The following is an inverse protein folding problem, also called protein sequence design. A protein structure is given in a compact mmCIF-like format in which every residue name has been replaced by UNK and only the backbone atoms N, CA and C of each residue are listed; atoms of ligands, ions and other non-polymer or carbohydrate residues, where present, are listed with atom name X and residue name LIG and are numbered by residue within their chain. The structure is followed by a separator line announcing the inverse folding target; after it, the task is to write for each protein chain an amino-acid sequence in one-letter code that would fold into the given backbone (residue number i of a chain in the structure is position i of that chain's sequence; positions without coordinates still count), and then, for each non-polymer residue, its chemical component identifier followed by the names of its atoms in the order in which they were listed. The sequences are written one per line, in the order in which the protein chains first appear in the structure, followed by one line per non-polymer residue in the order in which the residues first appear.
data_IF_826140655706
#
_entry.id   IF_826140655706
#
_cell.length_a   1.000
_cell.length_b   1.000
_cell.length_c   1.000
_cell.angle_alpha   90.00
_cell.angle_beta   90.00
_cell.angle_gamma   90.00
#
_symmetry.space_group_name_H-M   'P 1'
#
loop_
_entity.id
_entity.type
_entity.pdbx_description
1 polymer ?
#
# COMPACT_ATOMS: atom_id res chain seq x y z
N UNK A 1 -27.04 0.69 14.37
CA UNK A 1 -26.14 -0.21 14.78
C UNK A 1 -25.17 -0.10 14.71
N UNK A 2 -24.55 -0.80 16.09
CA UNK A 2 -23.22 0.02 16.63
C UNK A 2 -21.98 -0.88 15.40
N UNK A 3 -20.82 -0.24 15.35
CA UNK A 3 -19.75 -0.78 14.44
C UNK A 3 -18.41 -0.67 14.92
N UNK A 4 -17.65 -1.81 15.08
CA UNK A 4 -16.39 -1.27 15.31
C UNK A 4 -15.19 -2.08 14.32
N UNK A 5 -14.17 -0.83 14.09
CA UNK A 5 -13.36 -1.15 12.86
C UNK A 5 -12.23 -1.33 13.73
N UNK A 6 -11.95 -2.97 13.36
CA UNK A 6 -10.13 -3.44 14.32
C UNK A 6 -8.87 -3.14 13.10
N UNK A 7 -8.15 -2.70 13.47
CA UNK A 7 -7.18 -2.50 12.65
C UNK A 7 -5.74 -2.40 13.47
N UNK A 8 -4.97 -3.43 12.11
CA UNK A 8 -3.13 -3.62 13.31
C UNK A 8 -2.70 -2.69 13.52
N UNK A 9 -2.53 -1.80 12.52
CA UNK A 9 -1.38 -0.76 12.29
C UNK A 9 -2.04 0.36 13.22
N UNK A 10 -1.54 1.57 13.92
CA UNK A 10 -2.06 2.82 14.56
C UNK A 10 -2.43 3.95 13.46
N UNK A 11 -3.31 3.18 12.35
CA UNK A 11 -3.61 4.08 11.26
C UNK A 11 -4.57 3.49 10.75
N UNK A 12 -5.64 4.42 10.25
CA UNK A 12 -6.77 3.75 8.94
C UNK A 12 -5.89 4.40 7.56
N UNK A 13 -6.33 3.33 6.71
CA UNK A 13 -6.29 3.24 5.25
C UNK A 13 -4.87 2.48 4.47
N UNK A 14 -4.98 1.39 5.77
CA UNK A 14 -3.89 0.47 4.68
C UNK A 14 -3.14 0.68 4.13
N UNK A 15 -3.05 -0.07 3.04
CA UNK A 15 -1.44 0.70 1.86
C UNK A 15 -1.23 1.33 1.69
N UNK A 16 -2.44 2.15 1.37
CA UNK A 16 -2.04 3.79 1.37
C UNK A 16 -1.25 4.67 2.09
N UNK A 17 -1.64 4.34 3.90
CA UNK A 17 -1.09 4.79 4.74
C UNK A 17 0.28 4.59 5.63
N UNK A 18 0.13 3.17 5.16
CA UNK A 18 1.04 2.27 6.06
C UNK A 18 2.10 1.60 5.35
N UNK A 19 1.70 1.47 4.15
CA UNK A 19 2.92 0.97 3.48
C UNK A 19 3.47 1.39 2.34
N UNK A 20 3.03 2.59 2.10
CA UNK A 20 3.17 3.51 1.10
C UNK A 20 3.20 3.55 -0.44
N UNK A 21 1.67 2.95 -0.69
CA UNK A 21 1.50 2.39 -2.17
C UNK A 21 0.33 3.58 -2.55
N UNK A 22 1.86 4.31 -3.16
CA UNK A 22 1.13 6.11 -3.69
C UNK A 22 1.61 6.33 -5.14
N UNK A 23 1.13 6.71 -6.05
CA UNK A 23 -0.24 7.68 -5.63
C UNK A 23 -0.92 6.87 -6.61
N UNK A 24 -2.20 7.42 -6.38
CA UNK A 24 -4.03 6.89 -6.52
C UNK A 24 -3.30 6.30 -8.02
N UNK A 25 -3.81 5.36 -8.39
CA UNK A 25 -4.57 4.71 -9.77
C UNK A 25 -5.53 6.09 -10.12
N UNK A 26 -5.41 5.98 -11.93
CA UNK A 26 -6.35 6.28 -12.30
C UNK A 26 -7.36 5.90 -12.07
N UNK A 27 -8.90 6.79 -11.38
CA UNK A 27 -9.97 6.48 -11.27
C UNK A 27 -11.15 7.26 -12.38
N UNK A 28 -10.68 7.76 -13.12
CA UNK A 28 -10.96 7.82 -14.46
C UNK A 28 -10.77 7.09 -15.59
N UNK A 29 -11.58 7.34 -16.64
CA UNK A 29 -10.91 7.37 -17.79
C UNK A 29 -11.42 8.30 -18.73
N UNK A 30 -10.67 8.76 -20.02
CA UNK A 30 -11.12 9.51 -20.95
C UNK A 30 -11.97 8.48 -22.02
N UNK A 31 -12.73 9.09 -22.95
CA UNK A 31 -13.55 8.91 -23.31
C UNK A 31 -13.58 8.91 -24.96
N UNK A 32 -13.72 8.48 -25.91
CA UNK A 32 -13.18 8.60 -27.54
C UNK A 32 -13.83 10.02 -27.74
N UNK A 33 -14.74 10.05 -27.47
CA UNK A 33 -15.71 12.09 -27.47
C UNK A 33 -14.80 12.89 -27.00
N UNK A 34 -13.93 12.73 -25.68
CA UNK A 34 -12.96 13.49 -25.55
C UNK A 34 -13.76 13.67 -24.07
N UNK A 35 -14.47 13.33 -23.60
CA UNK A 35 -15.35 13.25 -22.13
C UNK A 35 -14.43 12.64 -20.92
N UNK A 36 -14.57 12.89 -19.93
CA UNK A 36 -13.94 12.02 -19.05
C UNK A 36 -14.98 11.41 -18.22
N UNK A 37 -14.82 10.01 -18.29
CA UNK A 37 -15.78 9.40 -17.18
C UNK A 37 -14.77 9.42 -16.08
N UNK A 38 -15.60 9.25 -14.71
CA UNK A 38 -14.99 9.07 -13.28
C UNK A 38 -15.29 7.16 -13.04
N UNK A 39 -14.85 6.82 -12.45
CA UNK A 39 -14.52 5.40 -12.23
C UNK A 39 -14.84 4.76 -10.78
N UNK A 40 -14.58 5.33 -9.96
CA UNK A 40 -14.72 5.69 -8.42
C UNK A 40 -15.26 6.79 -7.80
N UNK A 41 -16.70 6.77 -7.48
CA UNK A 41 -17.41 7.16 -6.83
C UNK A 41 -18.02 7.13 -5.45
N UNK A 42 -18.68 8.29 -4.44
CA UNK A 42 -18.77 8.06 -3.02
C UNK A 42 -18.32 7.94 -2.01
N UNK A 43 -17.80 7.05 -0.94
CA UNK A 43 -16.70 7.65 -0.10
C UNK A 43 -15.59 7.33 -0.74
N UNK A 44 -15.19 7.40 -1.40
CA UNK A 44 -13.74 7.98 -2.25
C UNK A 44 -13.87 8.98 -2.18
N UNK A 45 -14.76 9.52 -3.29
CA UNK A 45 -14.20 11.12 -3.53
C UNK A 45 -14.61 11.83 -2.24
N UNK A 46 -15.31 11.81 -1.62
CA UNK A 46 -15.49 12.23 0.24
C UNK A 46 -14.39 12.20 0.59
N UNK A 47 -13.72 11.27 1.23
CA UNK A 47 -12.50 10.83 1.94
C UNK A 47 -11.04 11.43 0.75
N UNK A 48 -11.63 11.80 -0.48
CA UNK A 48 -10.51 12.42 -1.54
C UNK A 48 -10.69 14.25 -1.03
N UNK A 49 -11.78 14.27 -1.52
CA UNK A 49 -12.22 15.86 -1.38
C UNK A 49 -11.53 16.31 -0.28
N UNK A 50 -12.09 15.76 1.60
CA UNK A 50 -11.32 16.24 2.76
C UNK A 50 -9.98 16.30 2.65
N UNK A 51 -9.70 15.44 2.25
CA UNK A 51 -7.77 15.02 2.09
C UNK A 51 -7.13 16.31 1.21
N UNK A 52 -7.96 16.72 0.10
CA UNK A 52 -7.32 17.97 -0.50
C UNK A 52 -7.72 19.15 0.23
N UNK A 53 -8.77 19.45 0.87
CA UNK A 53 -9.27 20.46 2.03
C UNK A 53 -8.13 20.44 2.73
N UNK A 54 -7.36 19.92 3.45
CA UNK A 54 -5.94 19.38 4.16
C UNK A 54 -4.70 19.74 3.60
N UNK A 55 -4.84 19.47 2.37
CA UNK A 55 -3.37 19.33 1.91
C UNK A 55 -3.56 19.42 0.48
N UNK A 56 -3.61 20.77 -0.48
CA UNK A 56 -3.51 20.78 -1.86
C UNK A 56 -2.46 19.60 -2.37
N UNK A 57 -3.20 18.75 -3.46
CA UNK A 57 -2.27 18.14 -3.94
C UNK A 57 -1.45 18.42 -5.40
N UNK A 58 -0.60 18.00 -5.80
CA UNK A 58 0.17 18.41 -6.95
C UNK A 58 -0.84 18.29 -8.05
N UNK A 59 -1.27 17.30 -8.34
CA UNK A 59 -1.89 16.68 -9.23
C UNK A 59 -3.25 15.83 -8.56
N UNK A 60 -4.25 15.10 -9.62
CA UNK A 60 -5.55 14.71 -8.92
C UNK A 60 -5.22 13.10 -8.48
N UNK A 61 -3.84 12.69 -8.63
CA UNK A 61 -3.61 11.67 -8.22
C UNK A 61 -2.91 11.71 -6.87
N UNK A 62 -2.65 12.56 -6.53
CA UNK A 62 -1.70 12.61 -5.82
C UNK A 62 -2.42 12.95 -3.68
N UNK A 63 -1.77 12.25 -3.12
CA UNK A 63 -2.49 12.82 -1.51
C UNK A 63 -1.33 12.78 -0.63
N UNK A 64 -1.69 13.10 0.47
CA UNK A 64 -0.74 13.34 1.41
C UNK A 64 -1.41 12.36 2.67
N UNK A 65 -0.64 11.11 2.82
CA UNK A 65 -0.77 10.18 3.55
C UNK A 65 -0.78 10.71 5.13
N UNK A 66 -0.35 11.28 5.56
CA UNK A 66 -0.72 11.97 7.00
C UNK A 66 -1.89 12.65 7.03
N UNK A 67 -2.20 13.85 6.42
CA UNK A 67 -3.69 14.56 5.97
C UNK A 67 -4.61 13.31 6.11
N UNK A 68 -4.27 12.44 5.04
CA UNK A 68 -5.55 11.17 5.03
C UNK A 68 -5.76 10.27 6.15
N UNK A 69 -4.77 10.03 7.23
CA UNK A 69 -5.19 9.30 8.26
C UNK A 69 -5.90 9.82 9.05
N UNK A 70 -5.81 11.45 9.38
CA UNK A 70 -6.54 12.19 9.89
C UNK A 70 -8.00 12.31 9.86
N UNK A 71 -8.30 12.36 8.16
CA UNK A 71 -9.48 12.43 7.26
C UNK A 71 -10.40 11.12 7.61
N UNK A 72 -9.73 10.07 7.78
CA UNK A 72 -10.37 8.86 7.52
C UNK A 72 -10.65 8.39 9.50
N UNK A 73 -10.01 8.81 10.43
CA UNK A 73 -10.38 9.17 11.47
C UNK A 73 -11.31 10.00 11.84
N UNK A 74 -11.59 11.35 11.06
CA UNK A 74 -12.66 11.75 11.93
C UNK A 74 -14.35 10.91 11.03
N UNK A 75 -14.02 10.75 9.70
CA UNK A 75 -15.07 9.98 8.91
C UNK A 75 -15.59 8.65 10.04
N UNK A 76 -14.97 8.12 10.81
CA UNK A 76 -15.75 6.96 11.31
C UNK A 76 -15.88 7.61 12.72
N UNK A 77 -15.18 8.39 13.23
CA UNK A 77 -16.17 9.20 14.59
C UNK A 77 -17.00 9.91 14.45
N UNK A 78 -16.88 10.55 13.30
CA UNK A 78 -18.20 11.27 12.90
C UNK A 78 -19.64 10.49 12.51
N UNK A 79 -19.66 9.63 11.94
CA UNK A 79 -20.08 8.32 11.22
C UNK A 79 -20.27 7.54 12.96
N UNK A 80 -20.15 7.43 13.77
CA UNK A 80 -20.02 6.60 15.38
C UNK A 80 -19.68 5.39 15.21
N UNK A 81 -18.47 5.24 14.20
CA UNK A 81 -17.89 4.16 14.20
C UNK A 81 -17.06 3.76 15.73
N UNK A 82 -16.91 2.97 16.54
CA UNK A 82 -15.70 2.65 17.67
C UNK A 82 -14.44 2.22 16.84
N UNK A 83 -13.25 2.24 17.30
CA UNK A 83 -12.01 2.10 16.38
C UNK A 83 -11.15 1.79 17.42
N UNK A 84 -10.60 0.42 17.35
CA UNK A 84 -9.80 -0.38 18.24
C UNK A 84 -8.19 -0.63 17.17
N UNK A 85 -7.52 0.45 17.48
CA UNK A 85 -6.20 0.54 16.75
C UNK A 85 -5.00 -0.82 17.39
N UNK A 86 -3.86 -1.37 16.52
CA UNK A 86 -2.74 -2.12 17.52
C UNK A 86 -3.31 -3.05 17.74
N UNK A 87 -4.63 -4.01 17.00
CA UNK A 87 -5.51 -5.08 17.07
C UNK A 87 -5.19 -6.07 16.32
N UNK A 88 -4.51 -7.06 16.24
CA UNK A 88 -4.45 -8.42 14.93
C UNK A 88 -5.25 -8.96 14.66
N UNK A 89 -5.74 -9.64 14.05
CA UNK A 89 -6.72 -10.89 13.70
C UNK A 89 -5.19 -12.17 14.03
N UNK A 90 -5.93 -13.04 14.49
CA UNK A 90 -5.24 -13.88 14.58
C UNK A 90 -6.00 -15.76 14.37
N UNK A 91 -7.31 -15.05 14.89
CA UNK A 91 -8.16 -16.46 14.67
C UNK A 91 -9.61 -16.28 14.37
N UNK A 92 -10.69 -17.00 14.38
CA UNK A 92 -12.02 -16.67 13.62
C UNK A 92 -12.77 -17.90 14.61
N UNK A 93 -13.48 -17.65 15.83
CA UNK A 93 -13.87 -18.66 16.48
C UNK A 93 -15.57 -19.20 15.08
N UNK A 94 -15.57 -19.97 15.00
CA UNK A 94 -16.83 -20.74 14.00
C UNK A 94 -17.65 -21.38 14.67
N UNK A 95 -18.94 -21.38 14.39
CA UNK A 95 -19.96 -22.50 14.80
C UNK A 95 -20.65 -23.20 13.66
N UNK A 96 -20.25 -24.32 13.12
CA UNK A 96 -20.84 -24.76 12.01
C UNK A 96 -20.22 -23.87 10.59
N UNK A 97 -21.34 -22.88 9.58
CA UNK A 97 -20.90 -22.31 8.79
C UNK A 97 -20.95 -20.46 9.23
N UNK A 98 -20.98 -20.23 10.76
CA UNK A 98 -21.45 -18.78 11.19
C UNK A 98 -19.85 -18.47 11.79
N UNK A 99 -19.14 -17.34 11.60
CA UNK A 99 -18.86 -16.58 12.72
C UNK A 99 -19.23 -16.09 13.67
N UNK A 100 -18.85 -16.91 14.80
CA UNK A 100 -19.25 -15.89 16.12
C UNK A 100 -18.47 -15.34 16.82
N UNK A 101 -17.46 -15.22 16.90
CA UNK A 101 -16.21 -14.37 16.99
C UNK A 101 -14.88 -14.11 16.46
N UNK A 102 -14.12 -13.22 16.72
CA UNK A 102 -12.65 -13.24 16.25
C UNK A 102 -11.79 -12.67 17.42
N UNK A 103 -10.84 -13.70 16.92
CA UNK A 103 -9.42 -13.20 18.59
C UNK A 103 -8.77 -12.57 17.50
N UNK A 104 -7.88 -10.97 18.45
CA UNK A 104 -7.62 -10.41 18.36
C UNK A 104 -6.16 -10.10 19.03
N UNK A 105 -5.19 -9.97 18.77
CA UNK A 105 -3.93 -9.97 19.88
C UNK A 105 -3.76 -8.39 19.59
N UNK A 106 -3.69 -8.07 20.84
CA UNK A 106 -3.61 -6.49 21.89
C UNK A 106 -2.01 -6.66 22.27
N UNK A 107 -2.03 -5.38 22.99
CA UNK A 107 -1.00 -5.20 23.79
C UNK A 107 -0.91 -5.80 25.12
N UNK A 108 -2.13 -6.07 25.61
CA UNK A 108 -2.99 -6.59 27.10
C UNK A 108 -3.06 -7.85 27.07
N UNK A 109 -2.99 -8.92 25.49
CA UNK A 109 -2.85 -9.90 25.54
C UNK A 109 -4.16 -10.48 24.23
N UNK A 110 -4.99 -11.88 24.32
CA UNK A 110 -5.99 -12.01 23.47
C UNK A 110 -6.88 -11.38 23.84
N UNK A 111 -7.84 -11.06 22.67
CA UNK A 111 -9.26 -10.47 23.21
C UNK A 111 -10.21 -11.02 22.20
N UNK A 112 -11.27 -11.37 22.69
CA UNK A 112 -12.32 -11.96 21.65
C UNK A 112 -13.51 -10.76 21.50
N UNK A 113 -13.90 -10.82 20.31
CA UNK A 113 -14.49 -9.61 19.69
C UNK A 113 -15.90 -10.59 18.86
N UNK A 114 -17.18 -10.42 19.51
CA UNK A 114 -18.00 -11.11 19.52
C UNK A 114 -18.85 -9.62 18.61
N UNK A 115 -20.04 -10.33 17.77
CA UNK A 115 -20.83 -9.75 16.60
C UNK A 115 -21.49 -10.56 16.04
N UNK A 116 -23.01 -9.57 15.66
CA UNK A 116 -23.76 -10.38 14.50
C UNK A 116 -23.53 -10.34 13.31
N UNK A 117 -22.80 -9.31 12.86
CA UNK A 117 -21.86 -9.46 11.11
C UNK A 117 -20.81 -9.35 11.55
N UNK A 118 -19.59 -9.80 10.35
CA UNK A 118 -17.92 -9.55 10.71
C UNK A 118 -18.31 -9.45 8.87
N UNK A 119 -17.32 -8.04 8.81
CA UNK A 119 -16.69 -7.90 7.31
C UNK A 119 -14.77 -8.03 7.43
N UNK A 120 -14.68 -8.96 6.16
CA UNK A 120 -13.43 -9.01 6.00
C UNK A 120 -12.77 -7.58 5.24
N UNK A 121 -12.29 -6.96 5.97
CA UNK A 121 -11.31 -5.94 5.40
C UNK A 121 -9.87 -5.78 5.62
N UNK A 122 -9.28 -7.18 5.78
CA UNK A 122 -7.78 -7.04 6.14
C UNK A 122 -6.79 -6.99 5.06
N UNK A 123 -7.82 -6.77 3.73
CA UNK A 123 -7.00 -6.53 2.27
C UNK A 123 -6.64 -8.02 1.67
N UNK A 124 -5.93 -8.76 2.78
CA UNK A 124 -5.73 -10.20 2.21
C UNK A 124 -6.76 -11.32 2.71
N UNK A 125 -7.43 -11.27 2.97
CA UNK A 125 -8.74 -11.54 3.26
C UNK A 125 -8.65 -13.12 4.30
N UNK A 126 -7.31 -12.98 5.39
CA UNK A 126 -7.68 -13.12 6.69
C UNK A 126 -8.40 -13.80 7.27
N UNK A 127 -9.78 -13.33 7.73
CA UNK A 127 -10.55 -13.92 8.53
C UNK A 127 -11.05 -14.92 7.77
N UNK A 128 -11.41 -14.63 6.05
CA UNK A 128 -11.88 -15.80 5.30
C UNK A 128 -11.12 -17.00 5.35
N UNK A 129 -9.89 -16.74 5.33
CA UNK A 129 -8.96 -18.49 5.85
C UNK A 129 -9.14 -18.61 7.34
N UNK A 130 -9.23 -17.73 7.89
CA UNK A 130 -9.56 -18.11 9.01
C UNK A 130 -10.80 -19.07 9.91
N UNK A 131 -11.62 -18.45 8.98
CA UNK A 131 -13.26 -18.81 8.99
C UNK A 131 -13.24 -20.39 8.15
N UNK A 132 -12.07 -20.82 7.34
CA UNK A 132 -12.31 -21.73 6.77
C UNK A 132 -12.97 -22.22 5.74
N UNK A 133 -13.13 -20.52 4.77
CA UNK A 133 -13.55 -20.52 3.31
C UNK A 133 -12.26 -20.86 2.40
N UNK A 134 -12.93 -21.22 1.44
CA UNK A 134 -12.36 -21.54 0.39
C UNK A 134 -11.81 -20.35 -0.38
N UNK A 135 -10.27 -20.15 -0.72
CA UNK A 135 -9.43 -19.31 -1.44
C UNK A 135 -8.89 -19.80 -2.18
N UNK A 136 -7.99 -19.02 -2.99
CA UNK A 136 -6.55 -19.57 -3.76
C UNK A 136 -5.51 -18.34 -3.73
N UNK A 137 -4.57 -19.37 -3.57
CA UNK A 137 -3.11 -18.44 -3.23
C UNK A 137 -2.17 -18.91 -4.41
N UNK A 138 -1.95 -17.74 -4.82
CA UNK A 138 -1.00 -17.37 -6.12
C UNK A 138 -1.72 -17.69 -7.34
N UNK A 139 -1.70 -17.56 -8.66
CA UNK A 139 -2.12 -18.02 -9.71
C UNK A 139 -1.80 -19.58 -10.36
N UNK A 140 -2.85 -20.25 -11.07
CA UNK A 140 -2.97 -21.61 -11.37
C UNK A 140 -2.17 -22.07 -11.88
N UNK A 141 -1.13 -21.64 -12.62
CA UNK A 141 -0.61 -21.61 -13.63
C UNK A 141 1.19 -22.21 -13.05
N UNK A 142 1.34 -21.91 -11.54
CA UNK A 142 2.59 -22.22 -11.14
C UNK A 142 2.58 -21.52 -9.81
N UNK A 143 1.56 -21.23 -9.33
CA UNK A 143 1.07 -20.97 -7.76
C UNK A 143 1.92 -19.48 -7.04
N UNK A 144 2.31 -18.93 -7.87
CA UNK A 144 3.37 -17.88 -7.49
C UNK A 144 2.28 -16.45 -7.26
N UNK A 145 2.48 -15.86 -6.27
CA UNK A 145 1.57 -14.48 -5.37
C UNK A 145 2.43 -13.83 -6.44
N UNK A 146 1.83 -12.44 -6.30
CA UNK A 146 2.28 -11.03 -6.72
C UNK A 146 3.82 -11.04 -6.13
N UNK A 147 4.26 -10.27 -7.11
CA UNK A 147 5.71 -9.39 -6.32
C UNK A 147 5.37 -8.93 -5.44
N UNK A 148 6.27 -8.60 -4.62
CA UNK A 148 6.49 -7.85 -3.33
C UNK A 148 7.04 -6.90 -3.87
N UNK A 149 6.86 -5.48 -3.29
CA UNK A 149 7.89 -3.97 -3.67
C UNK A 149 7.46 -2.97 -2.36
N UNK A 150 8.68 -2.85 -1.62
CA UNK A 150 9.33 -1.99 -1.01
C UNK A 150 9.35 -0.50 -1.60
N UNK A 151 8.00 0.69 -1.45
CA UNK A 151 8.20 1.49 -1.38
C UNK A 151 9.17 2.22 -0.91
N UNK A 152 9.92 3.43 -1.25
CA UNK A 152 9.85 4.55 -0.33
C UNK A 152 10.54 5.90 -1.35
N UNK A 153 10.92 6.59 -0.18
CA UNK A 153 10.76 8.67 -0.72
C UNK A 153 12.33 8.89 -0.25
N UNK A 154 12.78 9.65 -1.40
CA UNK A 154 14.10 10.27 -0.71
C UNK A 154 13.96 11.89 -0.65
N UNK A 155 14.22 12.23 0.24
CA UNK A 155 13.99 13.66 0.43
C UNK A 155 15.60 14.48 0.06
N UNK A 156 15.31 15.88 -0.28
CA UNK A 156 16.46 16.73 -0.29
C UNK A 156 17.19 16.61 -1.45
N UNK A 157 15.94 16.23 -2.61
CA UNK A 157 15.91 16.18 -3.79
C UNK A 157 15.80 17.68 -4.55
N UNK A 158 17.21 18.02 -5.38
CA UNK A 158 17.43 19.04 -6.24
C UNK A 158 16.10 19.03 -7.62
N UNK A 159 15.15 19.56 -7.39
CA UNK A 159 14.33 19.26 -8.54
C UNK A 159 14.19 19.31 -10.06
N UNK A 160 14.88 20.40 -9.92
CA UNK A 160 15.69 21.62 -11.19
C UNK A 160 16.61 19.94 -11.51
N UNK A 161 17.73 19.88 -11.39
CA UNK A 161 18.50 18.70 -11.67
C UNK A 161 17.46 17.74 -11.57
N UNK A 162 16.94 16.94 -11.04
CA UNK A 162 16.07 15.82 -11.30
C UNK A 162 15.36 15.73 -12.79
N UNK A 163 14.16 17.26 -12.70
CA UNK A 163 13.94 17.50 -14.05
C UNK A 163 14.78 17.14 -15.66
N UNK A 164 15.97 17.84 -15.67
CA UNK A 164 17.38 17.81 -16.43
C UNK A 164 17.48 16.41 -16.55
N UNK A 165 17.64 15.39 -15.44
CA UNK A 165 18.09 13.94 -15.38
C UNK A 165 16.94 12.91 -16.13
N UNK A 166 16.14 13.15 -15.56
CA UNK A 166 14.81 12.50 -15.23
C UNK A 166 14.64 11.58 -16.98
N UNK A 167 14.80 12.42 -18.17
CA UNK A 167 14.84 11.31 -19.39
C UNK A 167 16.10 10.31 -19.18
N UNK A 168 17.17 10.48 -19.06
CA UNK A 168 18.12 9.76 -18.57
C UNK A 168 18.20 8.47 -17.82
N UNK A 169 17.64 8.60 -16.94
CA UNK A 169 17.29 7.47 -15.67
C UNK A 169 17.06 6.47 -16.07
N UNK A 170 15.87 6.30 -16.81
CA UNK A 170 15.55 4.59 -17.52
C UNK A 170 15.87 3.80 -18.26
N UNK A 171 16.72 4.60 -19.12
CA UNK A 171 17.86 4.51 -20.43
C UNK A 171 19.04 3.60 -19.98
N UNK A 172 19.86 4.86 -18.95
CA UNK A 172 20.85 4.12 -18.13
C UNK A 172 20.61 3.10 -17.18
N UNK A 173 19.48 2.74 -16.30
CA UNK A 173 19.04 1.95 -15.31
C UNK A 173 19.00 0.58 -16.55
N UNK A 174 18.34 0.53 -16.42
CA UNK A 174 18.11 -0.37 -18.47
C UNK A 174 19.00 -0.81 -18.96
N UNK A 175 20.14 -0.33 -19.44
CA UNK A 175 21.65 -0.57 -19.64
C UNK A 175 22.55 -1.77 -18.54
N UNK A 176 22.38 -0.48 -17.37
CA UNK A 176 23.43 -1.22 -16.54
C UNK A 176 22.94 -2.50 -15.81
N UNK A 177 21.56 -2.38 -16.00
CA UNK A 177 20.73 -4.05 -15.46
C UNK A 177 21.49 -5.00 -16.63
N UNK A 178 21.01 -4.56 -18.04
CA UNK A 178 21.35 -5.61 -18.89
C UNK A 178 22.92 -5.82 -18.88
N UNK A 179 24.08 -4.90 -18.50
CA UNK A 179 25.17 -5.26 -17.95
C UNK A 179 25.66 -6.08 -16.62
N UNK A 180 24.68 -6.83 -16.58
CA UNK A 180 24.64 -7.35 -14.42
C UNK A 180 25.32 -6.08 -13.82
N UNK A 181 25.13 -5.05 -13.78
CA UNK A 181 25.51 -4.57 -12.61
C UNK A 181 24.37 -3.82 -12.11
N UNK A 182 23.17 -3.78 -12.05
CA UNK A 182 22.54 -3.87 -11.84
C UNK A 182 21.20 -5.54 -11.18
N UNK A 183 21.25 -5.62 -10.05
CA UNK A 183 20.90 -6.96 -9.67
C UNK A 183 18.93 -7.35 -9.43
N UNK A 184 18.47 -6.08 -8.90
CA UNK A 184 17.07 -5.64 -9.11
C UNK A 184 16.25 -6.11 -10.19
N UNK A 185 15.44 -7.11 -10.03
CA UNK A 185 14.47 -7.75 -11.51
C UNK A 185 13.72 -6.49 -12.12
N UNK A 186 13.58 -5.35 -11.70
CA UNK A 186 12.46 -4.70 -11.61
C UNK A 186 12.87 -3.99 -13.15
N UNK A 187 12.03 -3.79 -13.93
CA UNK A 187 12.45 -3.50 -15.50
C UNK A 187 12.94 -1.87 -15.75
N UNK A 188 12.37 -1.20 -14.60
CA UNK A 188 12.33 0.57 -14.78
C UNK A 188 12.52 1.33 -13.47
N UNK A 189 12.81 2.17 -13.05
CA UNK A 189 12.65 3.17 -12.57
C UNK A 189 11.43 4.19 -12.13
N UNK A 190 10.61 3.83 -11.60
CA UNK A 190 9.11 4.46 -11.33
C UNK A 190 9.09 5.42 -10.14
N UNK A 191 9.26 6.45 -10.45
CA UNK A 191 8.87 7.61 -9.64
C UNK A 191 7.90 8.98 -10.02
N UNK A 192 7.40 9.15 -8.54
CA UNK A 192 6.45 9.96 -8.41
C UNK A 192 6.45 11.00 -7.90
N UNK A 193 6.41 12.06 -8.36
CA UNK A 193 6.24 13.26 -7.02
C UNK A 193 5.42 13.40 -6.16
N UNK A 194 5.36 14.36 -5.38
CA UNK A 194 4.38 14.15 -4.10
C UNK A 194 4.35 15.11 -3.43
N UNK A 195 3.39 15.62 -2.66
CA UNK A 195 3.05 16.79 -2.32
C UNK A 195 3.61 17.75 -1.52
N UNK A 196 5.05 17.14 -0.79
CA UNK A 196 5.94 17.99 -0.80
C UNK A 196 7.11 18.08 -1.49
N UNK A 197 7.49 19.23 -1.78
CA UNK A 197 8.93 19.55 -2.40
C UNK A 197 10.25 19.57 -2.15
N UNK A 198 10.75 18.41 -3.13
CA UNK A 198 12.26 18.24 -2.70
C UNK A 198 12.20 16.44 -2.46
N UNK A 199 10.70 16.03 -2.09
CA UNK A 199 10.62 14.22 -2.18
C UNK A 199 9.98 13.67 -3.01
N UNK A 200 11.00 12.28 -3.77
CA UNK A 200 10.52 11.49 -4.36
C UNK A 200 9.66 11.08 -3.99
N UNK A 201 8.94 10.15 -4.19
CA UNK A 201 8.30 8.50 -4.23
C UNK A 201 8.60 7.34 -5.33
N UNK A 202 9.29 6.59 -4.49
CA UNK A 202 9.83 5.61 -5.71
C UNK A 202 9.09 4.19 -5.20
N UNK A 203 8.56 3.68 -6.42
CA UNK A 203 7.80 2.10 -6.50
C UNK A 203 9.06 1.39 -7.62
N UNK A 204 9.99 0.85 -7.28
CA UNK A 204 11.17 0.17 -8.24
C UNK A 204 11.76 -0.71 -7.88
N UNK A 205 11.60 -1.45 -6.26
CA UNK A 205 12.05 -2.23 -5.76
C UNK A 205 11.20 -3.79 -6.62
N UNK A 206 11.57 -4.58 -6.34
CA UNK A 206 10.90 -6.05 -7.03
C UNK A 206 11.10 -7.60 -6.72
N UNK A 207 10.35 -7.79 -5.41
CA UNK A 207 10.09 -8.92 -4.45
C UNK A 207 9.67 -10.26 -5.15
N UNK A 208 10.67 -10.87 -5.81
CA UNK A 208 9.76 -12.54 -6.36
C UNK A 208 10.09 -13.57 -5.63
N UNK A 209 8.56 -14.65 -6.37
CA UNK A 209 8.97 -15.89 -5.63
C UNK A 209 8.99 -15.99 -4.37
N UNK A 210 8.24 -15.34 -3.42
CA UNK A 210 8.44 -15.26 -1.78
C UNK A 210 6.67 -15.79 -1.64
N UNK A 211 6.14 -16.83 -0.92
CA UNK A 211 5.14 -16.59 -0.15
C UNK A 211 4.29 -15.60 1.08
N UNK A 212 3.63 -15.01 0.58
CA UNK A 212 3.47 -13.81 1.69
C UNK A 212 2.67 -14.15 2.93
N UNK A 213 1.86 -15.81 2.97
CA UNK A 213 1.96 -15.79 3.92
C UNK A 213 2.50 -16.80 4.72
N UNK A 214 3.81 -17.32 4.55
CA UNK A 214 5.00 -17.63 5.57
C UNK A 214 6.34 -16.60 5.80
N UNK A 215 5.58 -16.22 7.28
CA UNK A 215 6.45 -15.16 7.71
C UNK A 215 8.18 -15.15 7.73
N UNK A 216 8.61 -16.59 7.96
CA UNK A 216 9.94 -16.65 7.26
C UNK A 216 10.56 -15.84 6.21
N UNK A 217 9.56 -16.22 5.09
CA UNK A 217 9.26 -16.14 3.88
C UNK A 217 9.45 -14.30 3.37
N UNK A 218 8.57 -13.92 4.11
CA UNK A 218 8.15 -12.60 4.57
C UNK A 218 9.43 -11.57 5.17
N UNK A 219 10.22 -11.94 5.99
CA UNK A 219 11.35 -11.49 6.60
C UNK A 219 12.63 -11.49 5.63
N UNK A 220 12.89 -12.54 4.74
CA UNK A 220 13.25 -12.73 3.55
C UNK A 220 13.46 -11.70 2.54
N UNK A 221 11.69 -11.45 1.86
CA UNK A 221 11.67 -10.74 1.26
C UNK A 221 11.94 -9.03 1.88
N UNK A 222 11.42 -8.81 2.84
CA UNK A 222 11.49 -7.21 3.30
C UNK A 222 13.20 -7.01 3.48
N UNK A 223 14.19 -8.19 3.74
CA UNK A 223 15.81 -7.45 3.59
C UNK A 223 15.95 -7.68 2.33
N UNK A 224 15.45 -8.40 1.44
CA UNK A 224 16.43 -8.47 0.12
C UNK A 224 15.81 -7.28 -0.56
N UNK A 225 14.31 -6.63 0.23
CA UNK A 225 13.77 -5.54 -0.77
C UNK A 225 14.37 -4.23 -0.56
N UNK A 226 14.74 -4.26 1.23
CA UNK A 226 15.81 -3.07 1.82
C UNK A 226 17.41 -2.88 1.23
N UNK A 227 17.76 -3.99 0.60
CA UNK A 227 18.85 -3.94 -0.16
C UNK A 227 18.55 -3.73 -1.60
N UNK A 228 17.74 -3.96 -2.61
CA UNK A 228 17.61 -3.35 -3.36
C UNK A 228 17.04 -1.49 -3.54
N UNK A 229 16.81 -1.18 -2.26
CA UNK A 229 16.33 0.33 -2.35
C UNK A 229 17.80 0.83 -2.17
N UNK A 230 18.55 0.31 -1.23
CA UNK A 230 20.30 0.98 -1.24
C UNK A 230 20.78 0.71 -2.65
N UNK A 231 20.99 -0.41 -3.56
CA UNK A 231 21.32 -0.81 -4.89
C UNK A 231 21.01 0.75 -5.50
N UNK A 232 19.68 1.01 -5.66
CA UNK A 232 18.58 2.26 -6.00
C UNK A 232 19.10 3.54 -5.75
N UNK A 233 19.71 3.93 -4.58
CA UNK A 233 20.47 5.00 -4.10
C UNK A 233 21.68 5.10 -4.45
N UNK A 234 22.40 4.20 -4.70
CA UNK A 234 24.05 3.98 -5.22
C UNK A 234 23.83 3.71 -6.64
N UNK A 235 22.80 3.50 -7.18
CA UNK A 235 22.51 3.88 -8.94
C UNK A 235 22.26 5.55 -9.06
N UNK A 236 21.51 5.94 -8.36
CA UNK A 236 21.26 7.57 -8.62
C UNK A 236 22.13 8.45 -8.05
N UNK A 237 22.99 8.47 -6.82
CA UNK A 237 24.13 8.92 -6.47
C UNK A 237 25.79 8.91 -7.15
N UNK A 238 25.78 7.67 -7.81
CA UNK A 238 26.53 7.50 -8.95
C UNK A 238 26.80 8.22 -9.94
N UNK A 239 25.48 8.37 -10.66
CA UNK A 239 25.29 8.93 -12.17
C UNK A 239 24.45 10.56 -12.30
N UNK A 240 23.79 10.42 -11.23
CA UNK A 240 23.06 12.19 -11.65
C UNK A 240 23.10 12.58 -9.99
N UNK A 241 24.24 12.98 -9.38
CA UNK A 241 24.41 13.65 -8.51
C UNK A 241 24.59 15.43 -9.06
#
# INVERSE_FOLDING_TARGET
LSVLLVEQSGALGGALNTNLVYPFMRYWTDCPDGTRKWLSAGIFTEIFDKTEELCKPMSKIDFSPEHMKVVLDRLCVEAGVDLLFHATLFEAVTEGRQVKAIRVATKAGAMDLEADFFVDATGDGDLLAFAGCDFQLGRESDGLCQPMTLCFRLGGVDMEKYAACKPEINPLYKKLRAEGKIRNPREDVLVFYTVADGILHFNTTRVVKHDPTDAEDVTRAEIMAREQVFEMIDFLRTNFE
#
